data_IF_967390443426
#
_entry.id   IF_967390443426
#
_cell.length_a   1.000
_cell.length_b   1.000
_cell.length_c   1.000
_cell.angle_alpha   90.00
_cell.angle_beta   90.00
_cell.angle_gamma   90.00
#
_symmetry.space_group_name_H-M   'P 1'
#
loop_
_entity.id
_entity.type
_entity.pdbx_description
1 polymer ?
#
# COMPACT_ATOMS: atom_id res chain seq x y z
N UNK A 1 -4.70 -6.25 18.02
CA UNK A 1 -4.24 -5.89 17.11
C UNK A 1 -3.04 -6.70 16.88
N UNK A 2 -2.60 -7.62 18.03
CA UNK A 2 -1.63 -8.45 18.22
C UNK A 2 -1.50 -10.05 18.12
N UNK A 3 -2.42 -10.06 18.39
CA UNK A 3 -2.78 -11.66 18.32
C UNK A 3 -2.98 -12.80 16.82
N UNK A 4 -3.40 -11.79 15.57
CA UNK A 4 -3.01 -11.93 14.20
C UNK A 4 -1.73 -11.85 14.19
N UNK A 5 -0.88 -11.20 14.16
CA UNK A 5 0.01 -10.90 13.87
C UNK A 5 1.08 -11.97 13.81
N UNK A 6 1.02 -12.79 14.71
CA UNK A 6 1.75 -13.78 15.66
C UNK A 6 1.52 -15.38 14.94
N UNK A 7 -0.07 -15.26 14.33
CA UNK A 7 -0.51 -16.63 13.96
C UNK A 7 -0.70 -16.69 12.37
N UNK A 8 -0.80 -15.39 11.70
CA UNK A 8 -0.70 -15.77 9.95
C UNK A 8 0.59 -15.19 9.44
N UNK A 9 1.89 -14.92 10.37
CA UNK A 9 3.28 -14.32 9.84
C UNK A 9 2.91 -13.17 8.45
N UNK A 10 4.03 -12.03 9.52
CA UNK A 10 4.20 -10.38 8.97
C UNK A 10 4.24 -10.56 7.83
N UNK A 11 4.99 -11.41 6.91
CA UNK A 11 4.87 -11.21 5.50
C UNK A 11 3.27 -11.68 4.65
N UNK A 12 2.55 -12.57 5.01
CA UNK A 12 1.66 -12.45 4.48
C UNK A 12 0.76 -11.40 5.34
N UNK A 13 0.68 -11.06 5.89
CA UNK A 13 -0.26 -9.73 6.41
C UNK A 13 -0.12 -8.80 5.66
N UNK A 14 1.66 -8.57 5.38
CA UNK A 14 1.84 -7.29 4.73
C UNK A 14 0.98 -7.59 2.92
N UNK A 15 0.94 -8.35 2.76
CA UNK A 15 0.72 -9.05 1.42
C UNK A 15 -0.52 -8.90 1.32
N UNK A 16 -1.39 -9.33 1.98
CA UNK A 16 -2.80 -9.79 2.45
C UNK A 16 -3.83 -8.15 2.42
N UNK A 17 -2.80 -7.75 3.21
CA UNK A 17 -3.79 -5.42 3.80
C UNK A 17 -3.06 -5.14 2.73
N UNK A 18 -2.15 -4.77 2.02
CA UNK A 18 -2.08 -4.13 1.54
C UNK A 18 -2.36 -4.54 -0.55
N UNK A 19 -2.40 -6.17 -0.54
CA UNK A 19 -2.74 -6.83 -1.88
C UNK A 19 -4.44 -6.22 -1.97
N UNK A 20 -4.88 -6.22 -0.58
CA UNK A 20 -6.89 -5.76 -0.63
C UNK A 20 -6.67 -4.56 -0.95
N UNK A 21 -6.16 -3.66 -0.53
CA UNK A 21 -6.08 -1.73 -0.90
C UNK A 21 -5.88 -1.80 -2.33
N UNK A 22 -5.12 -2.56 -2.54
CA UNK A 22 -4.69 -2.50 -4.36
C UNK A 22 -5.50 -3.06 -5.10
N UNK A 23 -6.51 -4.00 -4.65
CA UNK A 23 -7.62 -4.75 -5.48
C UNK A 23 -8.64 -3.78 -4.86
N UNK A 24 -9.10 -3.46 -3.58
CA UNK A 24 -10.07 -2.35 -3.77
C UNK A 24 -10.04 -1.16 -4.56
N UNK A 25 -8.47 -0.40 -4.56
CA UNK A 25 -8.41 0.43 -5.47
C UNK A 25 -8.36 0.34 -6.84
N UNK A 26 -8.39 -0.78 -7.50
CA UNK A 26 -8.51 -0.92 -8.98
C UNK A 26 -10.45 -1.35 -9.00
N UNK A 27 -11.14 -2.27 -7.63
CA UNK A 27 -12.24 -2.08 -7.74
C UNK A 27 -13.10 -0.53 -8.15
N UNK A 28 -12.83 0.36 -7.06
CA UNK A 28 -13.18 1.76 -6.90
C UNK A 28 -13.08 2.44 -8.15
N UNK A 29 -11.52 2.15 -8.76
CA UNK A 29 -12.14 2.88 -10.44
C UNK A 29 -12.84 2.40 -11.47
N UNK A 30 -12.77 0.87 -11.56
CA UNK A 30 -13.74 0.58 -12.22
C UNK A 30 -15.28 1.10 -12.08
N UNK A 31 -15.85 0.60 -10.87
CA UNK A 31 -16.73 1.56 -10.22
C UNK A 31 -17.17 3.11 -10.94
N UNK A 32 -16.30 3.52 -10.41
CA UNK A 32 -16.44 5.17 -10.86
C UNK A 32 -16.38 5.49 -12.20
N UNK A 33 -15.93 4.47 -13.20
CA UNK A 33 -15.59 4.41 -14.58
C UNK A 33 -17.24 4.11 -15.32
N UNK A 34 -18.19 3.35 -14.84
CA UNK A 34 -19.49 3.10 -14.64
C UNK A 34 -20.13 3.84 -14.61
N UNK A 35 -19.79 4.86 -13.89
CA UNK A 35 -20.68 6.05 -13.28
C UNK A 35 -21.69 5.49 -11.76
N UNK A 36 -21.42 4.16 -11.43
CA UNK A 36 -22.52 3.79 -10.80
C UNK A 36 -22.15 3.28 -9.13
N UNK A 37 -21.28 4.41 -9.08
CA UNK A 37 -20.60 4.96 -7.43
C UNK A 37 -21.09 6.64 -7.00
N UNK A 38 -22.70 6.42 -6.57
CA UNK A 38 -23.02 7.72 -5.75
C UNK A 38 -21.75 8.32 -5.09
N UNK A 39 -21.77 9.29 -5.20
CA UNK A 39 -20.69 10.43 -4.12
C UNK A 39 -20.46 10.20 -2.67
N UNK A 40 -21.45 9.52 -2.20
CA UNK A 40 -21.54 8.72 -0.85
C UNK A 40 -20.78 8.06 -0.57
N UNK A 41 -20.83 6.75 -1.53
CA UNK A 41 -20.29 5.65 -1.22
C UNK A 41 -18.80 5.41 -2.23
N UNK A 42 -18.57 6.36 -3.00
CA UNK A 42 -16.88 6.60 -3.09
C UNK A 42 -16.45 7.40 -1.84
N UNK A 43 -17.19 7.97 -1.37
CA UNK A 43 -16.08 8.82 0.43
C UNK A 43 -16.23 7.64 0.89
N UNK A 44 -17.10 6.64 1.27
CA UNK A 44 -16.96 6.09 2.08
C UNK A 44 -16.01 4.53 1.87
N UNK A 45 -15.88 4.23 0.49
CA UNK A 45 -14.65 3.00 0.45
C UNK A 45 -13.18 3.91 0.61
N UNK A 46 -13.02 5.17 0.15
CA UNK A 46 -11.64 5.17 0.30
C UNK A 46 -11.09 5.50 2.03
N UNK A 47 -11.75 6.00 2.84
CA UNK A 47 -11.16 5.31 4.27
C UNK A 47 -11.09 3.67 4.56
N UNK A 48 -11.68 3.08 4.08
CA UNK A 48 -11.65 1.71 3.83
C UNK A 48 -10.15 1.44 2.86
N UNK A 49 -9.79 1.61 1.96
CA UNK A 49 -8.51 1.28 1.21
C UNK A 49 -7.17 2.21 2.44
N UNK A 50 -7.53 3.20 2.63
CA UNK A 50 -6.58 3.65 3.49
C UNK A 50 -6.04 2.76 4.91
N UNK A 51 -7.21 2.13 5.30
CA UNK A 51 -7.26 1.43 6.85
C UNK A 51 -6.18 0.18 6.29
N UNK A 52 -6.66 -0.58 5.26
CA UNK A 52 -5.71 -1.48 4.66
C UNK A 52 -4.67 -1.31 4.24
N UNK A 53 -4.25 -0.25 3.54
CA UNK A 53 -3.06 0.26 3.49
C UNK A 53 -2.17 0.55 4.22
N UNK A 54 -2.77 1.11 5.52
CA UNK A 54 -2.35 1.38 6.96
C UNK A 54 -1.91 0.58 7.56
N UNK A 55 -2.56 -0.36 7.59
CA UNK A 55 -2.33 -1.62 8.40
C UNK A 55 -0.61 -2.19 7.41
N UNK A 56 -0.79 -2.42 6.29
CA UNK A 56 0.51 -3.38 5.74
C UNK A 56 1.89 -2.17 5.67
N UNK A 57 2.05 -0.77 5.58
CA UNK A 57 2.54 -0.11 6.03
C UNK A 57 3.31 -0.20 7.48
N UNK A 58 2.01 -0.48 8.54
CA UNK A 58 2.36 -0.74 9.49
C UNK A 58 3.49 -2.10 10.51
N UNK A 59 3.13 -2.59 9.09
CA UNK A 59 3.69 -4.34 9.56
C UNK A 59 5.22 -4.04 8.89
N UNK A 60 5.20 -3.63 7.69
CA UNK A 60 6.31 -3.30 6.83
C UNK A 60 7.11 -2.52 7.83
N UNK A 61 6.58 -1.12 8.30
CA UNK A 61 7.70 -0.43 9.49
C UNK A 61 8.73 -1.30 10.89
N UNK A 62 7.45 -2.32 11.04
CA UNK A 62 7.91 -3.29 12.03
C UNK A 62 9.14 -4.38 11.50
N UNK A 63 8.78 -4.46 10.23
CA UNK A 63 10.09 -5.63 9.66
C UNK A 63 10.95 -4.85 9.67
N UNK A 64 10.82 -3.95 8.95
CA UNK A 64 12.69 -3.24 8.92
C UNK A 64 12.87 -2.73 10.04
N UNK A 65 12.21 -2.19 11.14
CA UNK A 65 12.81 -2.35 12.72
C UNK A 65 13.46 -3.42 13.06
N UNK A 66 12.89 -4.10 13.14
CA UNK A 66 13.35 -6.11 13.10
C UNK A 66 14.71 -6.44 12.09
N UNK A 67 14.90 -6.04 11.02
CA UNK A 67 15.66 -6.33 10.71
C UNK A 67 17.07 -5.71 10.62
N UNK A 68 17.31 -4.18 10.92
CA UNK A 68 18.29 -3.43 11.29
C UNK A 68 18.67 -3.16 12.46
N UNK A 69 20.45 -3.39 12.97
CA UNK A 69 20.14 -2.95 14.11
C UNK A 69 20.04 -1.59 14.58
N UNK A 70 19.57 -1.55 16.22
CA UNK A 70 19.49 -0.47 16.86
C UNK A 70 19.97 0.82 16.26
N UNK A 71 21.58 0.65 15.77
CA UNK A 71 22.48 1.88 16.01
C UNK A 71 22.30 2.53 14.37
N UNK A 72 22.23 1.87 13.73
CA UNK A 72 21.21 2.28 11.90
C UNK A 72 20.41 2.44 11.54
N UNK A 73 19.14 1.77 12.10
CA UNK A 73 18.45 1.71 12.01
C UNK A 73 17.47 2.89 11.57
N UNK A 74 17.76 3.75 11.51
CA UNK A 74 17.37 5.19 11.56
C UNK A 74 17.68 5.72 9.92
N UNK A 75 18.85 5.30 9.54
CA UNK A 75 19.27 5.93 8.25
C UNK A 75 18.42 5.26 7.33
N UNK A 76 18.67 3.77 6.75
CA UNK A 76 17.49 3.12 6.42
C UNK A 76 16.25 3.82 6.19
N UNK A 77 15.63 3.74 6.91
CA UNK A 77 14.36 4.50 7.41
C UNK A 77 14.42 5.48 6.63
N UNK A 78 15.27 6.32 6.86
CA UNK A 78 14.74 7.97 7.13
C UNK A 78 15.25 7.68 4.83
N UNK A 79 16.02 6.92 4.45
CA UNK A 79 16.36 6.78 2.87
C UNK A 79 15.21 6.19 2.33
N UNK A 80 14.32 5.17 3.07
CA UNK A 80 13.22 4.66 2.50
C UNK A 80 12.05 6.02 2.22
N UNK A 81 11.95 6.74 3.49
CA UNK A 81 10.95 7.59 3.55
C UNK A 81 11.06 8.95 2.32
N UNK A 82 12.32 9.09 2.22
CA UNK A 82 12.77 9.94 1.31
C UNK A 82 12.09 9.35 -0.53
N UNK A 83 12.47 8.57 -0.47
CA UNK A 83 12.39 7.94 -1.69
C UNK A 83 10.68 7.58 -2.30
N UNK A 84 10.16 7.30 -1.09
CA UNK A 84 8.88 7.28 -0.75
C UNK A 84 7.99 8.43 -1.38
N UNK A 85 8.31 9.55 -0.60
CA UNK A 85 7.95 10.92 -0.66
C UNK A 85 8.03 11.65 -1.97
N UNK A 86 9.62 11.18 -2.60
CA UNK A 86 10.03 11.60 -3.75
C UNK A 86 9.11 10.98 -4.90
N UNK A 87 8.86 9.96 -4.66
CA UNK A 87 7.51 9.46 -5.93
C UNK A 87 6.25 9.84 -5.88
N UNK A 88 5.81 9.76 -4.38
CA UNK A 88 4.54 10.34 -3.81
C UNK A 88 4.43 11.39 -4.64
N UNK A 89 4.98 12.69 -4.44
CA UNK A 89 5.08 13.61 -5.20
C UNK A 89 4.58 13.29 -7.01
N UNK A 90 4.86 12.64 -7.20
CA UNK A 90 4.29 11.97 -9.01
C UNK A 90 2.42 12.28 -8.71
N UNK A 91 2.34 11.28 -8.12
CA UNK A 91 0.76 11.31 -8.03
C UNK A 91 -0.55 12.11 -8.25
N UNK A 92 -0.31 13.49 -7.28
CA UNK A 92 -1.22 14.57 -7.39
C UNK A 92 -0.91 15.33 -8.78
N UNK A 93 0.07 15.57 -9.45
CA UNK A 93 0.28 15.98 -10.50
C UNK A 93 -0.05 14.84 -11.81
N UNK A 94 -0.05 13.78 -11.83
CA UNK A 94 -0.64 12.71 -12.55
C UNK A 94 -1.55 12.72 -12.72
N UNK A 95 -2.41 12.47 -11.58
CA UNK A 95 -3.97 12.38 -11.37
C UNK A 95 -4.93 13.61 -12.05
N UNK A 96 -3.87 14.55 -11.48
CA UNK A 96 -4.73 16.41 -12.21
C UNK A 96 -4.47 16.25 -13.98
N UNK A 97 -3.57 15.49 -14.11
CA UNK A 97 -3.44 15.59 -15.92
C UNK A 97 -4.50 14.89 -16.67
N UNK A 98 -4.88 13.06 -15.92
CA UNK A 98 -6.04 12.23 -16.05
C UNK A 98 -7.22 12.89 -16.13
N UNK A 99 -7.79 13.32 -14.76
CA UNK A 99 -8.60 14.14 -14.25
C UNK A 99 -9.18 14.90 -15.70
N UNK A 100 -8.23 16.31 -16.32
CA UNK A 100 -8.79 16.74 -17.30
C UNK A 100 -8.82 16.31 -18.63
N UNK A 101 -8.62 15.09 -18.74
CA UNK A 101 -8.76 13.94 -19.79
C UNK A 101 -10.09 13.69 -19.99
N UNK A 102 -10.07 12.62 -19.38
CA UNK A 102 -11.65 11.92 -19.41
C UNK A 102 -11.63 10.95 -17.94
N UNK A 103 -12.74 10.79 -17.76
CA UNK A 103 -13.19 9.14 -16.35
C UNK A 103 -12.40 8.09 -17.35
N UNK A 104 -12.26 7.39 -18.30
CA UNK A 104 -11.52 6.70 -18.67
C UNK A 104 -10.06 6.47 -17.97
N UNK A 105 -9.44 7.60 -18.62
CA UNK A 105 -7.87 8.07 -18.43
C UNK A 105 -7.70 7.98 -16.70
N UNK A 106 -9.10 8.47 -15.74
CA UNK A 106 -8.97 8.25 -14.43
C UNK A 106 -8.26 6.77 -13.93
N UNK A 107 -9.53 6.38 -14.49
CA UNK A 107 -9.90 5.12 -14.75
C UNK A 107 -8.31 3.98 -15.40
N UNK A 108 -7.84 4.55 -16.02
CA UNK A 108 -6.19 3.31 -16.16
C UNK A 108 -5.50 4.46 -15.24
N UNK A 109 -5.46 5.47 -14.37
CA UNK A 109 -4.71 5.95 -13.27
C UNK A 109 -4.99 4.55 -12.29
N UNK A 110 -6.40 4.75 -11.60
CA UNK A 110 -6.94 3.49 -10.54
C UNK A 110 -6.13 2.41 -10.85
N UNK A 111 -5.93 1.65 -11.98
CA UNK A 111 -5.73 0.33 -12.44
C UNK A 111 -3.85 0.11 -12.73
N UNK A 112 -3.36 1.21 -13.02
CA UNK A 112 -2.30 1.63 -12.50
C UNK A 112 -1.47 1.68 -11.06
N UNK A 113 -1.89 2.59 -10.62
CA UNK A 113 -1.89 2.68 -9.05
C UNK A 113 -1.96 1.49 -8.56
N UNK A 114 -3.23 0.65 -8.41
CA UNK A 114 -3.88 -0.66 -7.87
C UNK A 114 -2.68 -2.09 -8.45
N UNK A 115 -2.25 -2.08 -9.80
CA UNK A 115 -1.09 -2.78 -10.18
C UNK A 115 0.21 -2.53 -9.71
N UNK A 116 0.72 -1.00 -9.66
CA UNK A 116 1.88 -1.04 -8.63
C UNK A 116 1.87 -1.45 -6.85
N UNK A 117 0.56 -1.58 -6.42
CA UNK A 117 0.66 -2.18 -5.26
C UNK A 117 0.78 -3.77 -5.31
N UNK A 118 0.28 -3.98 -6.01
CA UNK A 118 0.08 -5.45 -6.06
C UNK A 118 1.25 -5.92 -6.68
N UNK A 119 2.28 -5.70 -7.56
CA UNK A 119 3.49 -5.98 -7.81
C UNK A 119 4.13 -5.79 -6.84
N UNK A 120 4.42 -4.32 -5.90
CA UNK A 120 4.88 -4.53 -4.31
C UNK A 120 4.47 -5.76 -3.40
N UNK A 121 3.21 -6.39 -3.10
CA UNK A 121 2.77 -7.27 -2.54
C UNK A 121 3.37 -8.72 -3.23
N UNK A 122 3.39 -9.23 -4.62
CA UNK A 122 3.94 -10.21 -5.20
C UNK A 122 5.36 -10.40 -4.91
N UNK A 123 5.89 -8.99 -5.01
CA UNK A 123 7.48 -8.88 -4.63
C UNK A 123 8.01 -8.90 -3.13
N UNK A 124 7.17 -8.65 -2.16
CA UNK A 124 7.13 -8.81 -0.87
C UNK A 124 6.70 -10.17 -0.60
N UNK A 125 5.92 -11.19 -1.39
CA UNK A 125 5.06 -12.37 -1.21
C UNK A 125 6.69 -13.32 -1.95
N UNK A 126 7.76 -12.71 -2.68
CA UNK A 126 8.64 -13.59 -2.90
C UNK A 126 9.86 -13.36 -2.41
N UNK A 127 10.50 -12.16 -2.16
CA UNK A 127 12.11 -11.86 -1.52
C UNK A 127 11.41 -11.51 -0.15
N UNK A 128 10.46 -11.28 0.16
CA UNK A 128 10.21 -10.90 1.68
C UNK A 128 10.56 -11.53 3.01
N UNK A 129 11.68 -11.27 3.97
CA UNK A 129 11.86 -11.89 5.05
C UNK A 129 11.38 -11.91 6.30
N UNK A 130 11.40 -12.99 6.34
CA UNK A 130 10.24 -13.62 7.58
C UNK A 130 10.82 -12.69 8.94
N UNK A 131 10.80 -11.66 9.54
CA UNK A 131 11.39 -11.07 10.78
C UNK A 131 10.66 -11.24 11.91
N UNK A 132 9.91 -12.51 11.75
CA UNK A 132 9.05 -12.90 12.90
C UNK A 132 10.08 -13.27 14.25
N UNK A 133 9.77 -12.89 15.56
CA UNK A 133 10.35 -13.46 16.95
C UNK A 133 11.78 -13.75 16.59
N UNK A 134 12.57 -13.28 15.61
CA UNK A 134 14.11 -13.14 16.04
C UNK A 134 14.28 -12.36 16.93
N UNK A 135 15.26 -13.04 17.97
CA UNK A 135 15.95 -12.28 18.78
C UNK A 135 16.72 -11.18 18.34
N UNK A 136 16.76 -9.81 19.01
CA UNK A 136 17.56 -8.59 19.07
C UNK A 136 18.95 -9.35 19.17
N UNK A 137 19.22 -10.35 18.99
CA UNK A 137 20.66 -11.03 19.16
C UNK A 137 21.51 -11.47 18.17
#
# INVERSE_FOLDING_TARGET
>A
MGRYFDRIGRRMLISLTAGMAGSLQALTGHLFWQGALPLTTHMLIWPGVFFFASAGASATYLTVSEIFPLEIRAMPIALFFVVAQGAGVAAPWLYGALIATSAISVFYGYLFAGGLMLLGETIELSVGIKAEGQSLE
#
